data_IF_989446871009
#
_entry.id   IF_989446871009
#
_cell.length_a   1.000
_cell.length_b   1.000
_cell.length_c   1.000
_cell.angle_alpha   90.00
_cell.angle_beta   90.00
_cell.angle_gamma   90.00
#
_symmetry.space_group_name_H-M   'P 1'
#
loop_
_entity.id
_entity.type
_entity.pdbx_description
1 polymer ?
#
# COMPACT_ATOMS: atom_id res chain seq x y z
N UNK A 1 -4.84 -8.76 -14.69
CA UNK A 1 -4.44 -8.91 -15.65
C UNK A 1 -3.38 -9.02 -15.65
N UNK A 2 -2.52 -10.29 -15.80
CA UNK A 2 -1.07 -10.18 -16.01
C UNK A 2 -0.89 -10.08 -17.30
N UNK A 3 0.96 -8.88 -16.99
CA UNK A 3 1.39 -8.16 -18.51
C UNK A 3 1.90 -9.10 -19.21
N UNK A 4 2.59 -8.94 -20.44
CA UNK A 4 3.31 -9.82 -21.16
C UNK A 4 4.44 -10.29 -20.29
N UNK A 5 5.25 -9.43 -19.50
CA UNK A 5 6.58 -9.87 -18.90
C UNK A 5 6.21 -10.90 -17.69
N UNK A 6 4.92 -11.22 -17.05
CA UNK A 6 4.42 -11.83 -16.11
C UNK A 6 4.40 -11.25 -14.81
N UNK A 7 3.75 -9.88 -14.80
CA UNK A 7 3.55 -8.90 -13.40
C UNK A 7 1.78 -8.81 -13.42
N UNK A 8 1.32 -8.96 -12.68
CA UNK A 8 0.07 -8.13 -12.06
C UNK A 8 0.02 -7.05 -11.40
N UNK A 9 -0.53 -6.30 -12.24
CA UNK A 9 -0.85 -4.54 -11.73
C UNK A 9 -1.78 -4.29 -10.52
N UNK A 10 -1.00 -3.84 -9.69
CA UNK A 10 -1.08 -3.73 -8.21
C UNK A 10 -1.41 -2.36 -7.87
N UNK A 11 -1.91 -1.76 -6.80
CA UNK A 11 -1.81 -0.21 -6.00
C UNK A 11 -1.48 -0.83 -4.47
N UNK A 12 -0.33 0.14 -4.56
CA UNK A 12 0.34 0.13 -3.02
C UNK A 12 -0.35 1.74 -2.07
N UNK A 13 -0.77 1.44 -0.68
CA UNK A 13 -1.07 2.34 0.08
C UNK A 13 -0.38 2.66 1.11
N UNK A 14 0.15 4.19 1.28
CA UNK A 14 0.90 4.28 2.40
C UNK A 14 -0.03 5.61 2.67
N UNK A 15 -0.80 5.55 4.16
CA UNK A 15 -1.01 6.38 4.61
C UNK A 15 -0.22 6.95 5.95
N UNK A 16 -0.49 8.76 5.89
CA UNK A 16 0.30 9.30 6.86
C UNK A 16 -0.81 10.17 7.72
N UNK A 17 -0.35 10.60 8.99
CA UNK A 17 -0.64 11.35 9.67
C UNK A 17 0.34 12.32 9.81
N UNK A 18 -0.34 14.10 10.82
CA UNK A 18 0.66 14.90 10.63
C UNK A 18 1.86 15.25 11.15
N UNK A 19 1.60 14.14 12.21
CA UNK A 19 3.13 14.05 12.51
C UNK A 19 4.32 12.79 12.01
N UNK A 20 3.95 12.97 10.72
CA UNK A 20 4.41 11.89 9.53
C UNK A 20 4.65 10.33 9.69
N UNK A 21 3.79 9.71 10.68
CA UNK A 21 4.00 8.36 11.32
C UNK A 21 3.18 7.93 9.77
N UNK A 22 3.12 6.27 9.29
CA UNK A 22 2.62 6.05 8.31
C UNK A 22 1.93 4.51 8.70
N UNK A 23 0.40 4.24 8.53
CA UNK A 23 0.35 2.89 8.76
C UNK A 23 0.27 1.71 8.42
N UNK A 24 0.72 0.76 9.65
CA UNK A 24 1.28 -0.56 9.58
C UNK A 24 0.35 -1.40 9.94
N UNK A 25 0.01 -2.51 8.73
CA UNK A 25 -1.21 -3.17 8.66
C UNK A 25 -0.36 -4.77 9.01
N UNK A 26 -1.20 -5.20 10.15
CA UNK A 26 -0.71 -6.76 10.28
C UNK A 26 -1.43 -7.54 8.99
N UNK A 27 -1.28 -8.99 9.08
CA UNK A 27 -2.06 -9.65 7.79
C UNK A 27 -2.48 -10.48 8.85
N UNK A 28 -4.03 -10.60 8.47
CA UNK A 28 -5.14 -11.49 9.19
C UNK A 28 -4.13 -12.69 9.70
N UNK A 29 -4.15 -13.59 10.66
CA UNK A 29 -3.69 -14.79 11.21
C UNK A 29 -2.07 -14.97 11.28
N UNK A 30 -1.77 -13.70 10.86
CA UNK A 30 -0.03 -13.72 10.73
C UNK A 30 1.04 -13.24 11.63
N UNK A 31 1.86 -13.06 11.56
CA UNK A 31 3.16 -12.28 12.34
C UNK A 31 3.71 -11.27 11.19
N UNK A 32 3.19 -10.75 10.13
CA UNK A 32 3.44 -10.22 8.88
C UNK A 32 3.20 -8.72 8.73
N UNK A 33 3.56 -8.10 8.37
CA UNK A 33 2.88 -6.94 8.59
C UNK A 33 3.33 -6.11 7.17
N UNK A 34 2.71 -5.24 6.70
CA UNK A 34 2.70 -4.31 5.28
C UNK A 34 2.03 -3.37 5.45
N UNK A 35 1.96 -2.52 4.07
CA UNK A 35 1.46 -1.38 3.48
C UNK A 35 -0.42 -2.31 3.00
N UNK A 36 -1.18 -1.56 2.99
CA UNK A 36 -2.49 -2.00 2.17
C UNK A 36 -1.75 -2.01 0.67
N UNK A 37 -2.31 -2.81 -0.16
CA UNK A 37 -2.30 -3.31 -1.59
C UNK A 37 -3.02 -4.64 -1.87
N UNK A 38 -3.42 -4.16 -3.46
CA UNK A 38 -4.51 -4.69 -4.14
C UNK A 38 -4.23 -4.46 -5.67
N UNK A 39 -5.07 -5.64 -5.99
CA UNK A 39 -4.90 -5.79 -7.84
C UNK A 39 -5.66 -4.66 -8.11
N UNK A 40 -5.30 -4.18 -9.71
CA UNK A 40 -5.78 -3.38 -10.19
C UNK A 40 -6.91 -4.12 -11.09
N UNK A 41 -8.34 -4.18 -11.21
CA UNK A 41 -8.95 -4.90 -11.54
C UNK A 41 -9.54 -4.91 -13.54
N UNK A 42 -9.86 -5.30 -14.70
CA UNK A 42 -10.14 -4.77 -16.00
C UNK A 42 -10.52 -3.80 -15.73
N UNK A 43 -10.09 -2.77 -16.84
CA UNK A 43 -11.28 -1.76 -16.91
C UNK A 43 -11.09 -0.23 -15.71
N UNK A 44 -9.98 -0.60 -14.76
CA UNK A 44 -10.04 0.14 -13.44
C UNK A 44 -8.63 1.05 -14.10
N UNK A 45 -9.10 2.37 -13.30
CA UNK A 45 -7.24 3.12 -13.42
C UNK A 45 -7.07 2.73 -12.04
N UNK A 46 -5.58 2.90 -12.45
CA UNK A 46 -4.57 2.85 -10.81
C UNK A 46 -5.52 3.59 -9.54
N UNK A 47 -6.22 5.04 -9.58
CA UNK A 47 -6.88 5.70 -8.86
C UNK A 47 -8.10 4.98 -8.45
N UNK A 48 -8.66 4.53 -8.92
CA UNK A 48 -9.82 3.96 -9.34
C UNK A 48 -9.45 2.33 -7.97
N UNK A 49 -8.79 1.61 -8.26
CA UNK A 49 -8.07 0.65 -7.61
C UNK A 49 -8.06 0.68 -6.16
N UNK A 50 -6.92 2.43 -6.08
CA UNK A 50 -6.31 2.54 -4.73
C UNK A 50 -7.98 2.57 -3.72
N UNK A 51 -8.78 3.66 -4.33
CA UNK A 51 -10.14 3.87 -3.39
C UNK A 51 -10.77 2.65 -3.22
N UNK A 52 -10.68 1.80 -3.85
CA UNK A 52 -11.64 0.53 -3.74
C UNK A 52 -11.25 -0.20 -3.11
N UNK A 53 -9.83 -0.80 -2.32
CA UNK A 53 -8.75 -1.34 -1.96
C UNK A 53 -8.81 -0.51 -0.47
N UNK A 54 -8.64 0.69 0.14
CA UNK A 54 -8.75 1.84 0.62
C UNK A 54 -9.87 1.37 1.44
N UNK A 55 -11.45 1.03 0.69
CA UNK A 55 -12.65 0.79 1.50
C UNK A 55 -12.20 -0.31 1.93
N UNK A 56 -12.01 -1.44 0.86
CA UNK A 56 -12.21 -2.60 1.54
C UNK A 56 -11.20 -3.39 2.35
N UNK A 57 -9.78 -2.66 3.22
CA UNK A 57 -8.80 -3.31 3.64
C UNK A 57 -8.60 -1.97 4.86
N UNK A 58 -9.19 -0.82 4.67
CA UNK A 58 -8.82 -0.27 5.81
C UNK A 58 -10.09 0.73 6.21
N UNK A 59 -11.27 0.54 5.55
CA UNK A 59 -12.59 0.83 5.75
C UNK A 59 -12.43 2.56 5.49
N UNK A 60 -11.73 3.07 4.97
CA UNK A 60 -12.22 4.81 4.39
C UNK A 60 -12.63 5.24 3.04
N UNK A 61 -13.11 6.34 3.24
CA UNK A 61 -14.09 6.78 2.01
C UNK A 61 -12.53 7.22 1.18
N UNK A 62 -13.15 8.03 0.30
CA UNK A 62 -12.46 9.12 -0.36
C UNK A 62 -12.19 11.08 0.56
N UNK A 63 -13.54 10.84 1.02
CA UNK A 63 -13.32 12.22 1.71
C UNK A 63 -12.80 11.62 3.27
N UNK A 64 -12.26 10.97 3.46
CA UNK A 64 -11.43 10.63 4.59
C UNK A 64 -9.94 10.78 4.65
N UNK A 65 -9.23 10.93 3.39
CA UNK A 65 -8.15 11.06 3.16
C UNK A 65 -7.94 11.81 1.91
N UNK A 66 -6.49 12.60 1.70
CA UNK A 66 -6.35 13.58 0.54
C UNK A 66 -4.99 12.88 0.22
N UNK A 67 -5.01 12.83 -1.29
CA UNK A 67 -4.05 12.23 -2.26
C UNK A 67 -2.85 13.51 -2.40
N UNK A 68 -1.75 12.91 -1.75
CA UNK A 68 -0.58 13.96 -1.61
C UNK A 68 0.56 13.87 -2.64
N UNK A 69 0.33 12.35 -3.15
CA UNK A 69 1.50 12.21 -4.16
C UNK A 69 0.98 10.75 -4.29
N UNK A 70 1.37 10.09 -6.48
CA UNK A 70 1.74 9.21 -6.37
C UNK A 70 3.03 9.04 -7.38
N UNK A 71 3.26 7.66 -7.22
CA UNK A 71 4.55 7.24 -8.07
C UNK A 71 4.35 7.58 -9.41
N UNK A 72 5.89 8.18 -10.32
CA UNK A 72 5.78 8.26 -11.62
C UNK A 72 5.72 6.85 -12.06
N UNK A 73 6.26 6.30 -12.13
CA UNK A 73 6.38 4.75 -12.89
C UNK A 73 6.04 3.54 -11.93
N UNK A 74 5.90 1.94 -13.06
CA UNK A 74 5.52 1.23 -12.26
C UNK A 74 6.75 0.69 -11.75
N UNK A 75 6.52 0.28 -10.20
CA UNK A 75 7.73 0.02 -9.41
C UNK A 75 7.26 -1.82 -9.29
N UNK A 76 8.13 -2.92 -9.35
CA UNK A 76 8.27 -3.85 -9.62
C UNK A 76 8.80 -5.16 -8.62
N UNK A 77 8.20 -5.75 -8.31
CA UNK A 77 8.88 -6.84 -7.11
C UNK A 77 8.88 -8.12 -7.71
N UNK A 78 9.59 -9.15 -7.82
CA UNK A 78 9.81 -10.41 -7.95
C UNK A 78 9.08 -11.53 -6.97
N UNK A 79 8.00 -12.60 -6.91
CA UNK A 79 7.65 -13.23 -5.84
C UNK A 79 9.21 -14.60 -6.09
N UNK A 80 9.32 -15.13 -4.23
CA UNK A 80 10.11 -15.86 -4.52
C UNK A 80 9.61 -17.13 -4.97
N UNK A 81 10.38 -17.64 -5.63
CA UNK A 81 10.17 -18.86 -6.91
C UNK A 81 9.30 -20.25 -6.05
N UNK A 82 9.07 -19.91 -4.72
CA UNK A 82 8.44 -20.67 -4.18
C UNK A 82 6.36 -20.76 -3.62
N UNK A 83 6.48 -19.00 -3.91
CA UNK A 83 5.47 -18.80 -4.19
C UNK A 83 4.87 -18.33 -5.46
N UNK A 84 5.78 -18.96 -6.49
CA UNK A 84 4.95 -19.04 -7.91
C UNK A 84 4.12 -20.08 -8.01
N UNK A 85 2.93 -19.60 -8.53
CA UNK A 85 2.24 -21.11 -8.76
C UNK A 85 2.26 -21.19 -10.21
N UNK A 86 3.13 -22.35 -10.81
CA UNK A 86 3.78 -22.31 -12.37
C UNK A 86 2.83 -23.36 -12.67
N UNK A 87 1.91 -23.69 -12.22
CA UNK A 87 0.65 -24.46 -12.86
C UNK A 87 -0.74 -23.90 -13.07
N UNK A 88 -0.78 -22.65 -12.82
CA UNK A 88 -1.55 -21.60 -13.55
C UNK A 88 -1.03 -20.91 -14.90
N UNK A 89 -2.12 -20.63 -15.75
CA UNK A 89 -1.73 -19.95 -17.04
C UNK A 89 -2.36 -18.84 -16.97
N UNK A 90 -2.09 -17.17 -17.65
CA UNK A 90 -0.66 -17.29 -17.66
C UNK A 90 0.18 -17.00 -16.02
N UNK A 91 1.22 -17.56 -16.51
CA UNK A 91 1.94 -17.68 -14.78
C UNK A 91 2.38 -16.37 -14.35
N UNK A 92 2.09 -15.71 -12.65
CA UNK A 92 2.08 -14.63 -12.39
C UNK A 92 3.58 -14.75 -11.55
N UNK A 93 4.75 -13.88 -12.02
CA UNK A 93 6.11 -13.78 -11.03
C UNK A 93 6.28 -12.98 -10.20
N UNK A 94 5.36 -11.59 -10.44
CA UNK A 94 5.42 -10.82 -9.62
C UNK A 94 4.40 -9.77 -9.61
N UNK A 95 4.46 -8.73 -9.09
CA UNK A 95 3.85 -7.64 -9.12
C UNK A 95 4.74 -6.35 -9.62
N UNK A 96 3.40 -5.22 -10.47
CA UNK A 96 4.07 -4.07 -10.94
C UNK A 96 3.17 -3.14 -9.97
N UNK A 97 3.64 -1.76 -9.50
CA UNK A 97 2.83 -1.40 -8.61
C UNK A 97 2.80 -0.04 -8.83
N UNK A 98 1.73 0.68 -8.49
CA UNK A 98 1.36 2.06 -8.43
C UNK A 98 1.16 2.41 -7.15
N UNK A 99 1.55 3.50 -6.82
CA UNK A 99 1.65 3.67 -4.87
C UNK A 99 1.39 5.02 -4.97
N UNK A 100 0.34 5.01 -4.14
CA UNK A 100 -0.18 6.72 -3.82
C UNK A 100 -0.09 6.74 -2.12
N UNK A 101 0.27 7.92 -1.94
CA UNK A 101 0.58 8.79 -0.71
C UNK A 101 -0.45 9.44 -0.16
N UNK A 102 -1.08 8.99 0.58
CA UNK A 102 -2.45 9.64 1.33
C UNK A 102 -2.39 9.82 3.09
N UNK A 103 -2.98 11.47 3.01
CA UNK A 103 -3.16 12.23 4.76
C UNK A 103 -4.09 11.57 4.70
N UNK A 104 -4.65 11.43 6.36
CA UNK A 104 -5.60 10.81 7.23
C UNK A 104 -6.59 12.32 7.35
N UNK A 105 -7.49 12.69 6.54
CA UNK A 105 -8.39 13.61 7.20
C UNK A 105 -9.34 13.49 8.10
N UNK A 106 -9.78 12.09 8.63
CA UNK A 106 -10.25 11.89 9.59
C UNK A 106 -9.85 11.32 11.29
N UNK A 107 -10.79 10.79 11.84
CA UNK A 107 -9.91 10.50 12.79
C UNK A 107 -9.77 9.05 13.16
N UNK A 108 -8.93 8.64 13.83
CA UNK A 108 -8.00 7.34 13.71
C UNK A 108 -9.03 6.43 14.14
N UNK A 109 -10.38 6.46 14.89
CA UNK A 109 -11.51 5.88 15.21
C UNK A 109 -12.07 5.61 13.82
N UNK A 110 -11.95 5.65 12.86
CA UNK A 110 -12.82 5.71 11.46
C UNK A 110 -11.80 4.45 10.89
N UNK A 111 -10.85 4.45 11.13
CA UNK A 111 -10.05 3.21 10.37
C UNK A 111 -10.19 2.30 10.98
N UNK A 112 -10.81 1.24 10.19
CA UNK A 112 -11.31 -0.39 10.32
C UNK A 112 -11.06 -1.45 9.12
N UNK A 113 -9.60 -2.01 10.00
CA UNK A 113 -9.25 -2.82 9.05
C UNK A 113 -10.53 -4.72 8.45
N UNK A 114 -11.05 -4.73 9.94
CA UNK A 114 -11.55 -5.74 9.79
C UNK A 114 -13.40 -5.18 9.93
N UNK A 115 -13.72 -4.58 8.30
CA UNK A 115 -15.04 -4.12 8.32
C UNK A 115 -15.57 -5.23 7.24
N UNK A 116 -14.73 -5.78 6.54
CA UNK A 116 -15.21 -6.85 5.41
C UNK A 116 -15.37 -8.69 6.48
N UNK A 117 -16.14 -9.02 5.25
CA UNK A 117 -16.84 -10.46 5.70
C UNK A 117 -14.78 -11.42 5.78
N UNK A 118 -14.34 -11.09 4.88
CA UNK A 118 -12.83 -11.70 4.55
C UNK A 118 -11.84 -10.62 4.55
N UNK A 119 -11.60 -9.88 5.94
CA UNK A 119 -10.67 -9.14 6.24
C UNK A 119 -9.20 -9.73 5.83
N UNK A 120 -7.80 -8.74 5.37
CA UNK A 120 -6.80 -8.98 4.83
C UNK A 120 -6.21 -9.15 5.90
N UNK A 121 -6.76 -7.87 6.86
CA UNK A 121 -5.78 -7.56 8.25
C UNK A 121 -6.49 -7.77 9.50
N UNK A 122 -5.74 -8.03 10.47
CA UNK A 122 -6.58 -8.50 11.78
C UNK A 122 -5.98 -7.18 12.82
N UNK A 123 -5.11 -6.06 12.41
CA UNK A 123 -4.70 -5.31 13.48
C UNK A 123 -3.71 -4.31 12.47
N UNK A 124 -3.43 -2.97 12.99
CA UNK A 124 -3.02 -2.35 12.39
C UNK A 124 -2.45 -0.89 13.58
N UNK A 125 -0.82 0.07 12.87
CA UNK A 125 -0.39 0.87 14.08
C UNK A 125 0.19 1.97 13.34
N UNK A 126 0.53 3.13 14.12
CA UNK A 126 1.26 4.02 13.50
C UNK A 126 2.81 3.53 13.48
N UNK A 127 3.82 3.87 12.47
CA UNK A 127 4.87 3.68 12.85
C UNK A 127 5.47 4.69 12.16
N UNK A 128 6.45 4.81 12.91
CA UNK A 128 8.20 6.08 12.30
C UNK A 128 8.01 5.80 10.44
N UNK A 129 8.22 6.65 10.27
CA UNK A 129 8.42 6.68 8.14
C UNK A 129 9.11 5.65 8.01
N UNK A 130 10.13 5.43 8.05
CA UNK A 130 11.43 4.58 7.58
C UNK A 130 11.24 2.83 8.50
N UNK A 131 10.39 3.02 9.52
CA UNK A 131 10.31 1.70 9.83
C UNK A 131 9.84 0.27 9.06
N UNK A 132 9.00 0.86 8.41
CA UNK A 132 7.94 -0.11 7.24
C UNK A 132 9.24 -0.90 5.95
N UNK A 133 10.21 -0.18 5.85
CA UNK A 133 11.70 -0.41 5.04
C UNK A 133 12.55 -1.59 5.62
N UNK A 134 12.51 -1.33 7.00
CA UNK A 134 13.19 -2.30 7.92
C UNK A 134 12.85 -3.57 8.29
N UNK A 135 11.62 -3.68 8.04
CA UNK A 135 10.48 -4.69 8.65
C UNK A 135 9.48 -5.18 7.87
N UNK A 136 9.40 -4.98 6.59
CA UNK A 136 8.83 -5.82 5.26
C UNK A 136 9.26 -6.87 5.07
N UNK A 137 9.05 -8.17 4.75
CA UNK A 137 9.45 -9.10 4.13
C UNK A 137 10.37 -8.95 2.78
N UNK A 138 11.16 -9.48 2.97
CA UNK A 138 12.60 -9.33 2.26
C UNK A 138 13.02 -8.73 0.77
N UNK A 139 11.75 -9.48 -0.04
CA UNK A 139 11.39 -9.48 -1.42
C UNK A 139 10.69 -8.69 -1.42
N UNK A 140 10.24 -7.45 -0.91
CA UNK A 140 9.54 -5.70 -1.04
C UNK A 140 10.56 -5.02 -0.90
N UNK A 141 11.59 -5.24 0.21
CA UNK A 141 12.01 -3.95 0.37
C UNK A 141 12.84 -3.09 -0.18
N UNK A 142 13.46 -3.78 -1.36
CA UNK A 142 13.47 -2.39 -2.38
C UNK A 142 12.67 -1.83 -3.01
N UNK A 143 11.14 -2.03 -3.44
CA UNK A 143 10.10 -1.21 -3.40
C UNK A 143 9.68 -0.36 -2.40
N UNK A 144 9.30 -1.04 -1.52
CA UNK A 144 9.61 -0.04 0.29
C UNK A 144 10.16 1.30 -0.51
N UNK A 145 11.47 1.11 -0.73
CA UNK A 145 12.28 1.81 -0.01
C UNK A 145 12.68 3.09 -1.35
N UNK A 146 12.36 2.32 -2.23
CA UNK A 146 11.83 3.26 -3.99
C UNK A 146 11.13 4.14 -3.47
N UNK A 147 9.84 3.54 -3.19
CA UNK A 147 8.53 4.78 -2.76
C UNK A 147 8.58 5.77 -1.65
N UNK A 148 9.01 4.85 -0.30
CA UNK A 148 9.44 6.26 0.92
C UNK A 148 10.61 7.11 0.52
N UNK A 149 11.56 6.91 -0.49
CA UNK A 149 12.05 7.79 -0.73
C UNK A 149 11.67 8.63 -1.87
N UNK A 150 10.90 8.25 -2.42
CA UNK A 150 10.09 9.76 -3.41
C UNK A 150 8.90 10.07 -2.42
N UNK A 151 8.19 9.76 -1.78
CA UNK A 151 7.32 10.18 -0.55
C UNK A 151 8.20 10.99 0.65
N UNK A 152 9.53 10.66 0.78
CA UNK A 152 9.71 11.76 2.52
C UNK A 152 9.81 12.70 2.05
N UNK A 153 9.56 13.57 0.83
CA UNK A 153 9.97 14.95 0.85
C UNK A 153 8.55 15.92 0.69
N UNK A 154 7.42 14.89 0.32
CA UNK A 154 6.26 15.51 0.57
C UNK A 154 5.57 15.14 1.83
N UNK A 155 5.77 14.48 2.96
CA UNK A 155 5.82 13.75 4.09
C UNK A 155 6.42 15.26 4.87
N UNK A 156 7.81 15.79 4.73
CA UNK A 156 8.17 16.45 5.61
C UNK A 156 7.46 17.65 5.20
N UNK A 157 7.32 18.10 3.39
CA UNK A 157 6.72 19.23 3.82
C UNK A 157 5.21 19.47 4.29
N UNK A 158 4.84 18.45 4.52
CA UNK A 158 3.50 18.66 5.45
C UNK A 158 3.07 18.83 6.68
N UNK A 159 4.29 17.89 6.80
CA UNK A 159 5.01 18.33 8.77
C UNK A 159 5.29 19.83 8.78
N UNK A 160 5.80 20.40 7.84
CA UNK A 160 6.20 21.86 8.24
C UNK A 160 4.75 22.50 7.98
N UNK A 161 4.27 22.47 6.94
CA UNK A 161 3.09 23.07 6.85
C UNK A 161 2.21 22.86 8.01
N UNK A 162 2.18 21.65 8.62
CA UNK A 162 1.69 21.77 9.95
C UNK A 162 1.44 22.67 11.10
N UNK A 163 3.00 22.99 11.53
CA UNK A 163 3.52 23.61 12.18
C UNK A 163 2.97 25.00 11.99
N UNK A 164 2.97 25.77 11.00
CA UNK A 164 3.05 26.92 11.03
C UNK A 164 1.06 27.28 11.61
#
# INVERSE_FOLDING_TARGET
MIDDDGYRPNVGIVICNRQGQVLWARRFGQHSWQFPQGGINPGETAEQAMYRELFEEVGLHRKDVRILASTRNWLRYKLPKRLVRWDTKPVCIGQKQKWFLLQLMCNDADINVQHSSTPEFDGWRWVSFWYPVRQVVSFKRDVYRRVMKEFAGVVMSMQESAVQ
#
